data_IF_374334334094
#
_entry.id   IF_374334334094
#
_cell.length_a   1.000
_cell.length_b   1.000
_cell.length_c   1.000
_cell.angle_alpha   90.00
_cell.angle_beta   90.00
_cell.angle_gamma   90.00
#
_symmetry.space_group_name_H-M   'P 1'
#
loop_
_entity.id
_entity.type
_entity.pdbx_description
1 polymer ?
#
# COMPACT_ATOMS: atom_id res chain seq x y z
N UNK A 1 8.01 8.64 19.95
CA UNK A 1 6.64 9.24 20.84
C UNK A 1 5.72 7.62 20.35
N UNK A 2 5.55 6.99 20.93
CA UNK A 2 4.77 5.21 20.83
C UNK A 2 3.38 5.76 20.92
N UNK A 3 3.07 5.68 20.42
CA UNK A 3 1.36 5.68 20.16
C UNK A 3 0.51 4.23 20.57
N UNK A 4 -0.26 4.70 21.79
CA UNK A 4 -0.47 2.94 22.41
C UNK A 4 -1.96 3.05 21.51
N UNK A 5 -1.90 1.82 21.94
CA UNK A 5 -3.23 1.18 21.00
C UNK A 5 -4.68 1.69 21.54
N UNK A 6 -5.03 2.43 23.38
CA UNK A 6 -5.96 2.67 23.27
C UNK A 6 -6.19 4.29 23.05
N UNK A 7 -4.73 5.03 22.50
CA UNK A 7 -5.01 6.38 22.35
C UNK A 7 -4.99 6.48 21.16
N UNK A 8 -4.67 5.62 20.10
CA UNK A 8 -5.25 5.54 19.06
C UNK A 8 -6.40 5.21 18.84
N UNK A 9 -7.57 4.42 19.24
CA UNK A 9 -8.68 3.93 19.42
C UNK A 9 -9.75 5.15 19.85
N UNK A 10 -8.81 5.86 21.13
CA UNK A 10 -9.86 6.45 21.81
C UNK A 10 -9.86 8.07 20.23
N UNK A 11 -8.21 8.56 19.86
CA UNK A 11 -8.37 9.43 18.57
C UNK A 11 -9.80 8.93 17.71
N UNK A 12 -9.41 7.62 17.07
CA UNK A 12 -10.32 7.04 16.40
C UNK A 12 -11.62 7.65 16.50
N UNK A 13 -12.02 7.19 17.79
CA UNK A 13 -13.77 7.18 18.08
C UNK A 13 -13.97 8.85 17.79
N UNK A 14 -13.35 9.86 18.85
CA UNK A 14 -13.48 11.18 18.90
C UNK A 14 -13.88 11.54 17.25
N UNK A 15 -12.85 11.49 16.19
CA UNK A 15 -12.56 12.01 15.14
C UNK A 15 -13.94 11.69 13.87
N UNK A 16 -14.18 10.31 14.55
CA UNK A 16 -15.26 9.14 13.68
C UNK A 16 -16.97 9.68 14.65
N UNK A 17 -16.98 10.05 15.24
CA UNK A 17 -18.28 10.88 16.29
C UNK A 17 -18.16 12.12 15.86
N UNK A 18 -17.77 13.01 15.54
CA UNK A 18 -17.49 14.27 14.82
C UNK A 18 -17.94 14.13 13.07
N UNK A 19 -17.74 13.13 12.34
CA UNK A 19 -18.15 12.85 10.82
C UNK A 19 -19.44 12.27 10.97
N UNK A 20 -20.01 11.36 12.15
CA UNK A 20 -20.99 10.97 11.85
C UNK A 20 -21.66 11.90 12.33
N UNK A 21 -21.53 12.62 12.94
CA UNK A 21 -22.53 13.55 13.57
C UNK A 21 -22.79 14.80 12.09
N UNK A 22 -21.89 14.94 11.16
CA UNK A 22 -21.49 15.51 10.09
C UNK A 22 -22.20 14.76 9.00
N UNK A 23 -22.58 13.71 8.99
CA UNK A 23 -23.65 13.01 7.73
C UNK A 23 -24.61 12.53 8.35
N UNK A 24 -25.50 12.61 9.27
CA UNK A 24 -26.59 12.50 9.57
C UNK A 24 -27.16 11.04 10.52
N UNK A 25 -25.98 10.26 10.51
CA UNK A 25 -26.18 8.82 10.48
C UNK A 25 -26.45 8.56 12.03
N UNK A 26 -27.09 7.68 12.26
CA UNK A 26 -27.56 7.09 13.59
C UNK A 26 -26.38 6.05 14.20
N UNK A 27 -26.15 5.86 15.71
CA UNK A 27 -24.57 5.42 16.56
C UNK A 27 -24.40 4.16 16.14
N UNK A 28 -25.81 3.52 16.13
CA UNK A 28 -25.76 2.32 15.66
C UNK A 28 -25.16 1.45 14.90
N UNK A 29 -25.49 1.72 13.62
CA UNK A 29 -25.26 1.48 12.42
C UNK A 29 -23.80 2.05 11.67
N UNK A 30 -23.48 3.33 12.87
CA UNK A 30 -21.63 3.65 12.38
C UNK A 30 -20.96 2.76 12.98
N UNK A 31 -21.70 1.83 14.04
CA UNK A 31 -20.41 1.15 15.13
C UNK A 31 -20.07 -0.24 14.08
N UNK A 32 -21.11 -0.53 13.39
CA UNK A 32 -21.08 -1.96 12.26
C UNK A 32 -20.39 -1.80 11.09
N UNK A 33 -20.70 -0.44 11.11
CA UNK A 33 -19.84 0.05 9.87
C UNK A 33 -18.46 -0.09 9.79
N UNK A 34 -18.02 0.55 11.48
CA UNK A 34 -16.59 1.03 11.45
C UNK A 34 -16.11 -0.53 12.28
N UNK A 35 -16.58 -1.49 12.72
CA UNK A 35 -15.69 -3.13 13.00
C UNK A 35 -15.70 -3.95 11.45
N UNK A 36 -16.42 -2.94 10.60
CA UNK A 36 -16.39 -3.97 8.94
C UNK A 36 -15.11 -3.33 8.31
N UNK A 37 -14.95 -1.73 8.55
CA UNK A 37 -14.04 -1.30 8.01
C UNK A 37 -12.31 -1.02 8.77
N UNK A 38 -13.11 -1.47 10.40
CA UNK A 38 -11.60 -1.84 10.64
C UNK A 38 -11.33 -2.97 10.66
N UNK A 39 -11.89 -4.26 10.33
CA UNK A 39 -12.05 -5.58 9.91
C UNK A 39 -11.24 -5.68 8.39
N UNK A 40 -11.48 -4.87 7.49
CA UNK A 40 -10.78 -5.01 6.19
C UNK A 40 -9.38 -3.82 6.10
N UNK A 41 -9.59 -3.12 7.12
CA UNK A 41 -8.05 -2.47 6.84
C UNK A 41 -7.36 -3.07 7.61
N UNK A 42 -7.69 -3.88 8.72
CA UNK A 42 -6.25 -4.98 9.86
C UNK A 42 -6.87 -6.13 9.03
N UNK A 43 -7.26 -6.84 8.06
CA UNK A 43 -6.93 -7.94 7.11
C UNK A 43 -5.55 -7.31 5.89
N UNK A 44 -6.17 -6.11 5.33
CA UNK A 44 -5.47 -5.54 4.26
C UNK A 44 -3.75 -4.93 4.58
N UNK A 45 -3.90 -4.25 6.35
CA UNK A 45 -2.85 -4.33 6.91
C UNK A 45 -1.57 -5.86 7.16
N UNK A 46 -2.71 -6.67 7.76
CA UNK A 46 -1.99 -8.13 7.97
C UNK A 46 -1.55 -8.58 6.58
N UNK A 47 -1.88 -8.40 5.86
CA UNK A 47 -1.62 -9.09 4.00
C UNK A 47 0.03 -7.97 3.40
N UNK A 48 -0.28 -7.54 3.94
CA UNK A 48 1.59 -6.54 3.88
C UNK A 48 2.55 -7.43 4.89
N UNK A 49 2.31 -8.04 5.71
CA UNK A 49 3.20 -8.64 6.61
C UNK A 49 3.99 -7.43 7.41
N UNK A 50 3.74 -6.55 8.03
CA UNK A 50 4.73 -5.63 8.56
C UNK A 50 5.85 -5.82 9.75
N UNK A 51 6.82 -4.89 8.95
CA UNK A 51 8.14 -5.52 9.81
C UNK A 51 8.57 -6.84 9.31
N UNK A 52 8.24 -7.74 8.66
CA UNK A 52 8.67 -8.83 7.78
C UNK A 52 9.72 -8.70 7.03
N UNK A 53 10.50 -9.05 6.73
CA UNK A 53 11.42 -9.66 5.62
C UNK A 53 10.91 -9.80 4.34
N UNK A 54 10.53 -9.53 3.33
CA UNK A 54 10.26 -10.06 2.28
C UNK A 54 10.68 -11.31 1.33
N UNK A 55 12.10 -10.73 1.48
CA UNK A 55 13.03 -12.02 1.06
C UNK A 55 12.90 -13.28 1.44
N UNK A 56 11.95 -13.72 2.68
CA UNK A 56 12.43 -14.91 3.70
C UNK A 56 11.19 -15.25 3.23
N UNK A 57 9.91 -14.56 2.56
CA UNK A 57 8.52 -15.05 2.43
C UNK A 57 8.23 -15.89 1.21
N UNK A 58 7.18 -16.76 1.72
CA UNK A 58 7.46 -17.54 0.14
C UNK A 58 6.45 -17.08 -0.64
N UNK A 59 7.17 -17.84 -1.77
CA UNK A 59 7.08 -17.12 -3.12
C UNK A 59 4.97 -17.54 -3.68
N UNK A 60 4.14 -17.69 -3.31
CA UNK A 60 3.34 -18.74 -3.30
C UNK A 60 2.47 -17.47 -4.77
N UNK A 61 2.59 -16.30 -4.93
CA UNK A 61 1.20 -15.57 -5.61
C UNK A 61 2.27 -15.53 -7.25
N UNK A 62 1.53 -15.75 -8.30
CA UNK A 62 1.97 -15.95 -9.70
C UNK A 62 1.61 -14.60 -10.28
N UNK A 63 2.64 -13.63 -10.70
CA UNK A 63 1.69 -12.65 -11.89
C UNK A 63 2.99 -12.79 -12.89
N UNK A 64 2.01 -12.05 -14.07
CA UNK A 64 2.62 -11.89 -15.30
C UNK A 64 3.72 -10.67 -15.47
N UNK A 65 4.99 -11.37 -16.19
CA UNK A 65 5.57 -10.47 -16.82
C UNK A 65 5.45 -8.64 -17.24
N UNK A 66 4.46 -9.24 -17.60
CA UNK A 66 3.78 -7.75 -18.05
C UNK A 66 3.58 -7.33 -17.10
N UNK A 67 3.04 -7.56 -15.93
CA UNK A 67 2.04 -6.78 -14.36
C UNK A 67 3.77 -6.46 -13.78
N UNK A 68 4.69 -7.41 -13.68
CA UNK A 68 5.72 -6.85 -12.77
C UNK A 68 6.62 -5.96 -13.37
N UNK A 69 6.62 -5.72 -14.44
CA UNK A 69 7.23 -4.73 -15.24
C UNK A 69 6.22 -3.31 -15.13
N UNK A 70 4.89 -3.12 -15.00
CA UNK A 70 4.16 -2.34 -14.77
C UNK A 70 4.60 -1.70 -13.04
N UNK A 71 4.34 -2.74 -12.50
CA UNK A 71 5.37 -2.71 -11.03
C UNK A 71 6.40 -1.99 -10.47
N UNK A 72 7.14 -2.37 -11.33
CA UNK A 72 8.70 -2.10 -11.36
C UNK A 72 8.41 -0.39 -12.01
N UNK A 73 8.00 0.22 -13.27
CA UNK A 73 7.91 1.19 -13.53
C UNK A 73 6.81 2.22 -12.78
N UNK A 74 6.25 1.73 -11.87
CA UNK A 74 5.45 2.42 -11.46
C UNK A 74 5.71 2.78 -9.79
N UNK A 75 7.08 2.07 -9.50
CA UNK A 75 7.54 2.11 -8.34
C UNK A 75 8.90 2.81 -8.90
N UNK A 76 9.27 3.36 -9.91
CA UNK A 76 10.51 3.86 -10.28
C UNK A 76 9.61 5.29 -10.42
N UNK A 77 8.59 5.38 -10.94
CA UNK A 77 7.94 7.10 -11.03
C UNK A 77 7.66 7.14 -9.24
N UNK A 78 7.28 6.40 -8.46
CA UNK A 78 6.67 6.73 -7.02
C UNK A 78 8.03 7.27 -6.32
N UNK A 79 9.17 6.96 -6.76
CA UNK A 79 10.56 7.00 -6.31
C UNK A 79 10.81 8.50 -7.07
N UNK A 80 10.36 8.85 -8.01
CA UNK A 80 11.04 10.33 -8.85
C UNK A 80 9.60 11.42 -7.91
N UNK A 81 8.65 11.07 -7.76
CA UNK A 81 7.16 12.01 -7.13
C UNK A 81 8.32 12.24 -5.72
N UNK A 82 8.36 11.13 -4.78
CA UNK A 82 8.65 11.67 -3.60
C UNK A 82 9.94 12.67 -4.06
N UNK A 83 10.93 12.43 -4.76
CA UNK A 83 11.90 13.21 -4.91
C UNK A 83 11.72 14.36 -4.98
N UNK A 84 10.23 15.12 -5.70
CA UNK A 84 9.72 16.73 -5.28
C UNK A 84 8.98 16.91 -5.02
N UNK A 85 8.19 16.28 -4.17
CA UNK A 85 6.82 16.20 -4.08
C UNK A 85 7.38 17.12 -2.10
N UNK A 86 6.81 18.59 -1.90
CA UNK A 86 7.26 18.78 -0.85
C UNK A 86 6.20 18.73 0.80
N UNK A 87 5.18 18.08 0.09
CA UNK A 87 4.15 18.11 1.20
C UNK A 87 4.41 16.71 2.03
N UNK A 88 5.83 16.45 2.66
CA UNK A 88 6.47 15.78 3.77
C UNK A 88 7.91 16.30 3.79
N UNK A 89 7.94 15.88 5.27
CA UNK A 89 9.12 16.21 5.81
C UNK A 89 10.33 15.17 5.12
N UNK A 90 11.81 16.10 5.65
CA UNK A 90 12.74 15.19 4.88
C UNK A 90 13.33 13.99 5.57
N UNK A 91 12.60 13.21 6.55
CA UNK A 91 12.90 11.51 7.82
C UNK A 91 11.59 11.09 6.39
N UNK A 92 10.19 11.39 6.43
CA UNK A 92 9.82 10.89 5.92
C UNK A 92 9.33 10.65 4.34
N UNK A 93 10.07 11.46 3.40
CA UNK A 93 10.38 11.87 2.30
C UNK A 93 11.39 10.24 2.23
N UNK A 94 12.72 10.68 2.94
CA UNK A 94 13.66 9.49 2.67
C UNK A 94 13.29 7.87 2.99
N UNK A 95 12.30 7.77 4.25
CA UNK A 95 11.76 6.69 4.57
C UNK A 95 10.85 5.72 3.35
N UNK A 96 10.27 6.64 2.58
CA UNK A 96 9.51 6.62 1.75
C UNK A 96 9.63 6.22 0.64
N UNK A 97 10.65 6.54 -0.15
CA UNK A 97 12.18 6.40 -1.13
C UNK A 97 12.73 4.93 -0.57
N UNK A 98 13.07 4.76 0.21
CA UNK A 98 13.74 3.81 0.90
C UNK A 98 13.36 2.74 0.54
N UNK A 99 11.93 2.73 1.16
CA UNK A 99 10.74 1.45 1.09
C UNK A 99 10.43 0.76 -0.18
N UNK A 100 10.53 2.25 -1.16
CA UNK A 100 9.87 1.84 -2.61
C UNK A 100 11.22 1.63 -3.13
N UNK A 101 12.19 1.65 -2.78
CA UNK A 101 13.53 1.54 -3.41
C UNK A 101 13.69 0.21 -3.21
N UNK A 102 13.28 -0.80 -2.18
CA UNK A 102 13.26 -1.61 -1.27
C UNK A 102 12.44 -2.73 -2.55
N UNK A 103 11.34 -2.50 -2.31
CA UNK A 103 10.22 -2.98 -3.88
C UNK A 103 10.91 -3.07 -4.94
N UNK A 104 11.68 -2.23 -5.14
CA UNK A 104 11.80 -2.56 -6.97
C UNK A 104 13.24 -3.28 -6.74
N UNK A 105 14.16 -3.22 -5.85
CA UNK A 105 14.83 -3.70 -5.26
C UNK A 105 14.34 -5.62 -5.45
N UNK A 106 13.38 -5.71 -4.72
CA UNK A 106 12.99 -7.18 -4.73
C UNK A 106 12.39 -7.58 -5.95
N UNK A 107 11.48 -6.49 -6.81
CA UNK A 107 10.78 -6.97 -7.49
C UNK A 107 11.89 -7.61 -9.16
N UNK A 108 13.15 -6.52 -8.65
CA UNK A 108 14.55 -6.78 -9.61
C UNK A 108 14.25 -8.51 -9.63
N UNK A 109 14.80 -8.98 -8.54
CA UNK A 109 15.39 -10.22 -7.64
C UNK A 109 14.61 -11.05 -7.90
N UNK A 110 13.57 -11.10 -7.87
CA UNK A 110 12.11 -11.91 -8.10
C UNK A 110 12.25 -12.48 -9.89
N UNK A 111 12.27 -11.15 -10.26
CA UNK A 111 12.39 -11.18 -11.83
C UNK A 111 13.48 -11.79 -12.92
N UNK A 112 14.65 -12.00 -11.77
CA UNK A 112 16.35 -12.14 -12.21
C UNK A 112 16.11 -14.02 -11.87
N UNK A 113 15.10 -14.33 -10.98
CA UNK A 113 14.81 -15.95 -10.62
C UNK A 113 13.87 -16.48 -11.54
N UNK A 114 13.64 -15.86 -12.12
CA UNK A 114 12.79 -16.31 -13.34
C UNK A 114 13.16 -16.84 -14.47
N UNK A 115 12.67 -17.82 -15.05
CA UNK A 115 12.87 -18.55 -15.95
C UNK A 115 12.24 -18.56 -17.46
N UNK A 116 10.94 -19.12 -17.20
CA UNK A 116 9.97 -19.47 -17.80
C UNK A 116 8.38 -19.11 -16.77
N UNK A 117 7.90 -18.67 -17.73
CA UNK A 117 6.01 -18.42 -17.41
C UNK A 117 5.68 -17.56 -16.55
N UNK A 118 5.09 -17.77 -15.52
CA UNK A 118 4.47 -16.59 -14.37
C UNK A 118 5.58 -16.56 -13.56
N UNK A 119 5.99 -15.06 -12.92
CA UNK A 119 7.03 -14.66 -11.78
C UNK A 119 6.17 -15.39 -10.64
N UNK A 120 7.21 -16.25 -9.70
CA UNK A 120 7.09 -16.63 -8.59
C UNK A 120 6.88 -15.06 -7.65
N UNK A 121 6.39 -14.10 -6.59
CA UNK A 121 6.06 -13.66 -5.96
C UNK A 121 5.80 -13.64 -4.19
N UNK A 122 6.33 -13.15 -3.49
CA UNK A 122 5.44 -12.76 -1.97
C UNK A 122 4.47 -12.43 -2.30
N UNK A 123 2.92 -12.49 -1.46
CA UNK A 123 1.75 -11.96 -1.84
C UNK A 123 1.76 -10.35 -1.10
N UNK A 124 2.39 -10.66 -0.15
CA UNK A 124 3.07 -9.07 0.85
C UNK A 124 4.00 -8.53 0.19
N UNK A 125 4.59 -8.68 -0.92
CA UNK A 125 5.29 -7.60 -1.73
C UNK A 125 4.00 -6.98 -2.47
N UNK A 126 3.42 -8.03 -3.38
CA UNK A 126 2.12 -7.24 -3.70
C UNK A 126 1.23 -6.64 -3.34
N UNK A 127 0.98 -7.10 -2.02
CA UNK A 127 -0.10 -5.55 -1.10
C UNK A 127 0.67 -4.58 -1.04
N UNK A 128 2.32 -4.73 -0.51
CA UNK A 128 2.86 -3.44 0.10
C UNK A 128 3.03 -2.55 -1.57
N UNK A 129 3.02 -2.61 -2.66
CA UNK A 129 3.55 -2.53 -3.48
C UNK A 129 1.98 -1.78 -4.26
N UNK A 130 1.24 -2.62 -4.08
CA UNK A 130 -0.56 -1.57 -4.14
C UNK A 130 -0.69 -0.42 -3.18
N UNK A 131 -0.28 -0.60 -1.75
CA UNK A 131 -0.24 0.10 -1.21
C UNK A 131 0.62 1.45 -1.42
N UNK A 132 1.87 1.45 -1.45
CA UNK A 132 2.63 2.31 -2.58
C UNK A 132 2.27 2.96 -3.17
N UNK A 133 2.38 2.03 -4.07
CA UNK A 133 1.44 2.73 -5.86
C UNK A 133 0.10 3.52 -5.26
N UNK A 134 -0.75 3.34 -4.60
CA UNK A 134 -1.99 4.27 -4.16
C UNK A 134 -1.91 5.11 -3.31
N UNK A 135 -0.75 5.27 -2.34
CA UNK A 135 -0.61 6.44 -1.66
C UNK A 135 -0.28 7.48 -2.91
N UNK A 136 1.01 6.90 -3.43
CA UNK A 136 1.02 8.15 -4.61
C UNK A 136 0.19 8.77 -5.58
N UNK A 137 -0.16 7.99 -6.33
CA UNK A 137 -2.02 8.07 -6.52
C UNK A 137 -2.91 9.27 -6.61
N UNK A 138 -2.80 9.17 -4.57
CA UNK A 138 -3.47 10.15 -3.77
C UNK A 138 -2.80 11.35 -3.85
N UNK A 139 -1.41 11.46 -3.84
CA UNK A 139 -0.99 12.10 -3.41
C UNK A 139 -0.36 13.13 -4.70
N UNK A 140 -0.48 12.75 -5.89
CA UNK A 140 -0.01 13.57 -7.07
C UNK A 140 -1.02 14.67 -7.87
N UNK A 141 -0.82 15.28 -8.30
CA UNK A 141 -1.63 16.54 -8.61
C UNK A 141 -1.83 15.91 -10.24
N UNK A 142 -0.87 15.49 -10.66
CA UNK A 142 -0.98 14.35 -12.22
C UNK A 142 -1.86 13.49 -12.08
N UNK A 143 -3.41 13.74 -12.95
CA UNK A 143 -4.28 13.17 -13.02
C UNK A 143 -3.89 11.79 -14.26
N UNK A 144 -2.92 11.74 -15.04
CA UNK A 144 -2.69 10.60 -16.19
C UNK A 144 -1.92 9.54 -15.13
N UNK A 145 -0.74 10.22 -14.53
CA UNK A 145 -0.12 9.64 -13.25
C UNK A 145 -0.61 8.27 -12.29
N UNK A 146 -1.54 9.47 -11.64
CA UNK A 146 -2.58 9.19 -10.53
C UNK A 146 -3.55 7.68 -11.39
N UNK A 147 -3.93 7.90 -12.49
CA UNK A 147 -5.26 7.01 -13.13
C UNK A 147 -4.33 5.40 -13.45
N UNK A 148 -2.78 6.35 -13.94
CA UNK A 148 -1.99 4.62 -14.04
C UNK A 148 -1.17 4.11 -13.03
N UNK A 149 -1.36 4.92 -11.85
CA UNK A 149 -0.64 3.88 -10.75
C UNK A 149 -1.99 3.73 -10.04
N UNK A 150 -3.12 3.96 -10.31
CA UNK A 150 -4.45 3.43 -9.87
C UNK A 150 -4.61 1.96 -9.81
N UNK A 151 -4.33 1.83 -11.54
CA UNK A 151 -4.60 0.82 -12.04
C UNK A 151 -3.74 -0.01 -12.06
N UNK A 152 -2.70 -0.07 -11.52
CA UNK A 152 -1.70 -0.59 -11.78
C UNK A 152 -1.43 -1.63 -10.07
N UNK A 153 -2.03 -0.44 -9.30
CA UNK A 153 -2.19 -0.97 -7.72
C UNK A 153 -3.32 -1.89 -7.46
N UNK A 154 -4.24 -1.68 -8.18
CA UNK A 154 -5.47 -3.15 -8.40
C UNK A 154 -4.78 -4.22 -9.04
N UNK A 155 -4.29 -4.18 -9.66
CA UNK A 155 -3.27 -5.33 -10.91
C UNK A 155 -2.49 -5.96 -9.19
N UNK A 156 -2.06 -5.28 -8.64
CA UNK A 156 -1.11 -6.04 -7.49
C UNK A 156 -1.85 -6.38 -6.72
N UNK A 157 -2.70 -5.40 -6.00
CA UNK A 157 -3.72 -6.49 -4.97
C UNK A 157 -4.61 -7.51 -5.61
N UNK A 158 -5.19 -7.68 -6.80
CA UNK A 158 -5.84 -8.76 -7.50
C UNK A 158 -4.33 -10.16 -7.66
N UNK A 159 -3.27 -9.99 -7.44
CA UNK A 159 -2.21 -10.74 -7.48
C UNK A 159 -1.79 -11.29 -6.02
N UNK A 160 -1.93 -10.10 -5.07
CA UNK A 160 -1.67 -10.29 -3.55
C UNK A 160 -3.16 -11.85 -2.87
N UNK A 161 -4.07 -12.10 -3.40
CA UNK A 161 -5.06 -12.82 -2.98
C UNK A 161 -4.79 -13.99 -3.16
#
# INVERSE_FOLDING_TARGET
MTLTVDVAESFLRERNYSAARQLGVDERNTHRYLDELAEELVSTFADEAPGTNLFDLPRTAHISVANLGRFIAGLAETIQFYGTFQGIDDIDRRARIHETAQLLSLAGLVQADHTVGSVAAPPAMLARIARTLTTAADLTDNDDLAAALRRDAMRARAGSS
#
